data_IF_793456649738
#
_entry.id   IF_793456649738
#
_cell.length_a   1.000
_cell.length_b   1.000
_cell.length_c   1.000
_cell.angle_alpha   90.00
_cell.angle_beta   90.00
_cell.angle_gamma   90.00
#
_symmetry.space_group_name_H-M   'P 1'
#
loop_
_entity.id
_entity.type
_entity.pdbx_description
1 polymer ?
#
# COMPACT_ATOMS: atom_id res chain seq x y z
N UNK A 1 -16.30 -10.51 3.95
CA UNK A 1 -15.50 -10.00 3.17
C UNK A 1 -15.35 -8.56 3.58
N UNK A 2 -13.78 -8.33 4.12
CA UNK A 2 -13.06 -6.86 4.27
C UNK A 2 -12.64 -6.42 3.55
N UNK A 3 -12.09 -6.74 2.11
CA UNK A 3 -11.48 -6.30 0.98
C UNK A 3 -12.82 -6.67 0.16
N UNK A 4 -12.90 -5.89 -0.68
CA UNK A 4 -13.99 -5.90 -1.60
C UNK A 4 -13.91 -4.99 -3.31
N UNK A 5 -12.75 -5.15 -3.39
CA UNK A 5 -11.92 -4.37 -4.56
C UNK A 5 -10.51 -4.50 -4.46
N UNK A 6 -10.08 -5.00 -5.50
CA UNK A 6 -8.20 -4.74 -5.39
C UNK A 6 -7.34 -4.00 -5.76
N UNK A 7 -8.68 -2.48 -5.77
CA UNK A 7 -7.94 -1.43 -5.85
C UNK A 7 -8.05 -0.99 -3.87
N UNK A 8 -8.73 -1.54 -2.91
CA UNK A 8 -8.50 -1.21 -1.66
C UNK A 8 -7.13 -1.78 -1.47
N UNK A 9 -6.03 -0.96 -1.84
CA UNK A 9 -4.31 -1.37 -1.43
C UNK A 9 -3.98 0.32 -1.86
N UNK A 10 -2.52 0.40 -1.70
CA UNK A 10 -1.74 1.56 -1.59
C UNK A 10 -1.56 1.86 -3.00
N UNK A 11 -1.23 2.86 -4.02
CA UNK A 11 -0.70 3.43 -4.94
C UNK A 11 0.53 2.87 -5.45
N UNK A 12 1.45 2.59 -4.12
CA UNK A 12 2.95 2.18 -4.84
C UNK A 12 2.75 0.62 -5.53
N UNK A 13 1.89 0.04 -4.78
CA UNK A 13 1.65 -1.05 -5.31
C UNK A 13 1.11 -1.51 -7.12
N UNK A 14 1.03 -0.42 -7.16
CA UNK A 14 0.49 -0.54 -8.83
C UNK A 14 1.73 0.39 -9.38
N UNK A 15 2.20 1.17 -9.39
CA UNK A 15 3.42 1.48 -10.20
C UNK A 15 4.45 0.86 -9.43
N UNK A 16 4.77 0.08 -8.49
CA UNK A 16 5.90 -0.51 -8.88
C UNK A 16 5.55 -2.30 -9.37
N UNK A 17 4.43 -2.93 -9.59
CA UNK A 17 3.70 -3.55 -10.44
C UNK A 17 3.94 -3.70 -11.48
N UNK A 18 3.44 -2.71 -12.10
CA UNK A 18 4.07 -2.06 -13.36
C UNK A 18 5.35 -1.92 -13.88
N UNK A 19 6.40 -1.34 -12.87
CA UNK A 19 7.75 -2.22 -13.19
C UNK A 19 8.12 -3.13 -13.22
N UNK A 20 7.33 -4.59 -12.76
CA UNK A 20 7.84 -6.01 -12.09
C UNK A 20 7.46 -6.35 -13.56
N UNK A 21 5.94 -5.97 -14.39
CA UNK A 21 5.93 -6.11 -15.20
C UNK A 21 6.77 -5.94 -16.49
N UNK A 22 6.46 -5.05 -16.77
CA UNK A 22 8.18 -4.37 -17.92
C UNK A 22 9.47 -4.73 -17.79
N UNK A 23 9.83 -4.88 -16.53
CA UNK A 23 11.36 -4.81 -16.45
C UNK A 23 11.74 -6.40 -15.75
N UNK A 24 11.15 -6.52 -14.57
CA UNK A 24 11.06 -7.75 -13.94
C UNK A 24 10.28 -8.93 -14.45
N UNK A 25 9.89 -9.42 -15.11
CA UNK A 25 8.67 -10.89 -15.19
C UNK A 25 8.71 -11.77 -14.69
N UNK A 26 9.76 -12.34 -14.59
CA UNK A 26 10.41 -13.20 -14.17
C UNK A 26 11.07 -13.14 -12.58
N UNK A 27 10.72 -12.13 -12.42
CA UNK A 27 11.81 -12.32 -10.59
C UNK A 27 10.73 -13.45 -9.74
N UNK A 28 11.31 -13.64 -8.77
CA UNK A 28 10.92 -14.88 -7.94
C UNK A 28 11.06 -14.25 -6.21
N UNK A 29 10.21 -13.90 -5.37
CA UNK A 29 10.29 -13.26 -4.20
C UNK A 29 9.81 -14.14 -3.23
N UNK A 30 10.10 -13.87 -1.57
CA UNK A 30 9.45 -14.12 -0.87
C UNK A 30 9.14 -13.28 0.56
N UNK A 31 7.62 -13.02 0.74
CA UNK A 31 7.08 -11.99 1.53
C UNK A 31 6.91 -13.11 3.14
N UNK A 32 7.55 -12.34 4.13
CA UNK A 32 6.75 -12.67 5.92
C UNK A 32 6.49 -11.91 6.62
N UNK A 33 5.77 -12.00 7.30
CA UNK A 33 4.37 -10.97 7.85
C UNK A 33 5.36 -11.53 9.19
N UNK A 34 5.36 -10.45 9.88
CA UNK A 34 5.68 -10.48 11.25
C UNK A 34 4.85 -9.06 12.32
N UNK A 35 4.39 -9.88 13.00
CA UNK A 35 3.74 -9.12 14.38
C UNK A 35 5.05 -8.82 15.37
N UNK A 36 5.20 -7.49 15.38
CA UNK A 36 6.52 -6.53 16.41
C UNK A 36 5.47 -6.35 17.75
N UNK A 37 4.28 -6.49 17.73
CA UNK A 37 3.87 -6.35 19.09
C UNK A 37 3.72 -7.26 19.89
N UNK A 38 4.29 -7.63 21.21
CA UNK A 38 4.40 -8.50 22.22
C UNK A 38 3.48 -9.34 22.39
N UNK A 39 2.49 -10.23 22.67
CA UNK A 39 1.60 -10.55 23.89
C UNK A 39 0.58 -10.65 22.72
N UNK A 40 0.59 -9.99 21.37
CA UNK A 40 -1.08 -9.99 20.44
C UNK A 40 -0.85 -11.44 20.08
N UNK A 41 -2.11 -12.01 20.35
CA UNK A 41 -2.63 -13.42 20.11
C UNK A 41 -3.45 -13.17 18.87
N UNK A 42 -2.76 -14.02 17.90
CA UNK A 42 -3.50 -13.74 16.16
C UNK A 42 -3.93 -15.32 16.32
N UNK A 43 -2.71 -16.24 16.45
CA UNK A 43 -3.49 -17.68 16.10
C UNK A 43 -5.01 -18.39 16.23
N UNK A 44 -5.96 -17.76 17.40
CA UNK A 44 -7.24 -17.92 17.51
C UNK A 44 -8.32 -17.60 16.48
N UNK A 45 -7.51 -16.64 15.73
CA UNK A 45 -8.70 -15.73 14.37
C UNK A 45 -7.58 -16.43 13.34
N UNK A 46 -7.17 -17.47 13.01
CA UNK A 46 -6.41 -17.73 11.47
C UNK A 46 -7.50 -18.22 10.90
N UNK A 47 -8.20 -18.81 11.09
CA UNK A 47 -9.27 -19.67 10.17
C UNK A 47 -10.31 -18.50 9.86
N UNK A 48 -10.20 -17.09 10.39
CA UNK A 48 -11.28 -16.11 10.01
C UNK A 48 -10.09 -15.24 8.55
N UNK A 49 -9.00 -15.14 8.90
CA UNK A 49 -8.18 -14.83 8.27
C UNK A 49 -7.75 -15.10 6.92
N UNK A 50 -7.35 -16.83 6.91
CA UNK A 50 -7.51 -17.87 5.40
C UNK A 50 -9.13 -17.64 5.01
N UNK A 51 -10.44 -17.36 5.79
CA UNK A 51 -11.78 -17.21 4.87
C UNK A 51 -11.42 -15.85 3.93
N UNK A 52 -11.52 -14.91 4.61
CA UNK A 52 -10.89 -13.28 4.51
C UNK A 52 -9.88 -13.34 2.84
N UNK A 53 -8.60 -13.85 3.36
CA UNK A 53 -7.94 -14.07 1.75
C UNK A 53 -8.42 -14.65 0.79
N UNK A 54 -8.46 -16.45 1.18
CA UNK A 54 -9.70 -16.71 0.03
C UNK A 54 -10.76 -16.03 -0.54
N UNK A 55 -11.58 -15.18 0.26
CA UNK A 55 -12.18 -14.44 -0.73
C UNK A 55 -11.48 -13.08 -1.41
N UNK A 56 -10.47 -12.56 -0.55
CA UNK A 56 -9.60 -11.49 -1.52
C UNK A 56 -8.88 -12.46 -3.08
N UNK A 57 -8.69 -13.90 -3.01
CA UNK A 57 -8.44 -14.33 -3.75
C UNK A 57 -10.16 -14.49 -5.21
N UNK A 58 -10.61 -14.21 -4.68
CA UNK A 58 -11.67 -14.47 -5.51
C UNK A 58 -12.46 -13.52 -6.45
N UNK A 59 -11.37 -11.84 -5.98
CA UNK A 59 -11.98 -10.79 -6.61
C UNK A 59 -10.87 -10.60 -8.00
N UNK A 60 -12.07 -9.53 -8.86
CA UNK A 60 -11.00 -9.27 -10.28
C UNK A 60 -11.39 -7.74 -9.97
N UNK A 61 -10.52 -7.07 -11.15
CA UNK A 61 -10.70 -5.59 -11.69
C UNK A 61 -12.20 -5.45 -12.00
N UNK A 62 -12.71 -4.61 -11.79
CA UNK A 62 -14.23 -4.22 -12.66
C UNK A 62 -14.02 -3.39 -13.55
N UNK A 63 -14.59 -3.24 -14.28
CA UNK A 63 -14.50 -2.38 -15.56
C UNK A 63 -14.08 -0.78 -15.39
N UNK A 64 -14.97 0.06 -14.60
CA UNK A 64 -15.00 1.15 -14.11
C UNK A 64 -13.64 1.50 -13.20
N UNK A 65 -13.18 -0.21 -12.07
CA UNK A 65 -11.46 0.56 -11.81
C UNK A 65 -10.76 0.40 -12.64
N UNK A 66 -10.53 -0.51 -14.02
CA UNK A 66 -9.62 -0.40 -14.97
C UNK A 66 -9.51 0.65 -15.50
N UNK A 67 -10.89 1.42 -16.03
CA UNK A 67 -11.16 2.59 -16.86
C UNK A 67 -10.45 3.77 -15.77
N UNK A 68 -10.61 3.84 -14.77
CA UNK A 68 -9.84 5.03 -13.38
C UNK A 68 -8.59 4.70 -13.44
N UNK A 69 -8.06 3.02 -13.20
CA UNK A 69 -6.46 3.18 -13.62
C UNK A 69 -6.38 3.53 -14.96
N UNK A 70 -6.45 3.50 -15.88
CA UNK A 70 -6.17 3.82 -17.53
C UNK A 70 -6.34 5.05 -17.48
N UNK A 71 -6.79 6.35 -16.59
CA UNK A 71 -7.08 7.54 -16.46
C UNK A 71 -5.72 8.21 -16.25
N UNK A 72 -5.04 7.32 -15.20
CA UNK A 72 -3.51 7.62 -14.12
C UNK A 72 -2.53 7.69 -15.56
N UNK A 73 -2.43 9.02 -15.67
CA UNK A 73 -0.79 9.50 -17.05
C UNK A 73 -0.19 8.63 -16.72
N UNK A 74 0.69 7.88 -15.65
CA UNK A 74 1.73 7.55 -15.80
C UNK A 74 1.30 5.66 -15.82
N UNK A 75 0.36 5.69 -15.97
CA UNK A 75 -0.41 4.52 -15.77
C UNK A 75 -0.06 3.50 -17.41
N UNK A 76 0.61 2.63 -18.00
CA UNK A 76 0.72 2.01 -19.18
C UNK A 76 -1.03 1.14 -19.74
N UNK A 77 -1.50 1.45 -20.78
CA UNK A 77 -2.25 0.57 -20.81
C UNK A 77 -2.26 -0.84 -21.20
N UNK A 78 -0.69 -1.25 -21.44
CA UNK A 78 -0.46 -2.59 -21.44
C UNK A 78 -0.77 -3.47 -19.88
N UNK A 79 -0.36 -1.96 -19.16
CA UNK A 79 -0.45 -3.01 -17.32
C UNK A 79 -1.83 -3.09 -17.26
N UNK A 80 -2.97 -1.98 -17.63
CA UNK A 80 -3.95 -2.27 -17.20
C UNK A 80 -4.72 -3.36 -17.55
N UNK A 81 -4.22 -3.85 -19.14
CA UNK A 81 -4.96 -5.00 -19.92
C UNK A 81 -4.49 -6.02 -19.07
N UNK A 82 -3.47 -6.22 -18.41
CA UNK A 82 -2.70 -7.20 -17.89
C UNK A 82 -3.24 -7.20 -16.62
N UNK A 83 -4.41 -6.22 -15.77
CA UNK A 83 -5.17 -6.46 -14.66
C UNK A 83 -6.13 -6.56 -14.72
N UNK A 84 -7.01 -6.23 -16.08
CA UNK A 84 -8.33 -7.12 -16.41
C UNK A 84 -8.11 -8.60 -16.53
N UNK A 85 -7.30 -9.45 -16.33
CA UNK A 85 -6.90 -11.10 -16.77
C UNK A 85 -6.03 -10.92 -15.06
N UNK A 86 -5.97 -10.18 -14.39
CA UNK A 86 -5.00 -10.64 -12.97
C UNK A 86 -5.95 -11.31 -12.27
N UNK A 87 -5.61 -11.94 -11.56
CA UNK A 87 -5.59 -12.27 -10.07
C UNK A 87 -4.73 -13.27 -8.86
N UNK A 88 -5.03 -12.60 -7.96
CA UNK A 88 -4.15 -13.46 -6.60
C UNK A 88 -4.79 -14.78 -6.69
N UNK A 89 -3.62 -15.65 -6.38
CA UNK A 89 -3.87 -17.16 -6.39
C UNK A 89 -3.20 -17.87 -4.76
N UNK A 90 -3.95 -18.20 -4.42
CA UNK A 90 -4.09 -19.03 -2.56
C UNK A 90 -2.97 -20.18 -2.96
N UNK A 91 -2.38 -20.44 -3.66
CA UNK A 91 -1.22 -21.32 -4.17
C UNK A 91 -0.08 -20.56 -3.55
N UNK A 92 -0.01 -19.06 -3.21
CA UNK A 92 1.14 -18.83 -2.99
C UNK A 92 1.22 -17.90 -1.70
N UNK A 93 0.43 -17.99 -0.90
CA UNK A 93 -0.11 -17.90 0.07
C UNK A 93 -0.30 -18.68 1.56
N UNK A 94 0.70 -18.52 2.52
CA UNK A 94 0.55 -19.68 3.45
C UNK A 94 -0.07 -19.25 4.89
N UNK A 95 -0.64 -19.47 5.70
CA UNK A 95 -1.09 -18.83 6.69
C UNK A 95 -1.01 -20.17 7.76
N UNK A 96 -0.36 -20.10 8.90
CA UNK A 96 -0.05 -21.26 9.57
C UNK A 96 -0.44 -20.97 11.22
N UNK A 97 -1.02 -21.05 12.72
CA UNK A 97 -0.44 -20.62 13.42
C UNK A 97 0.50 -21.26 14.20
N UNK A 98 1.37 -20.92 15.04
CA UNK A 98 2.30 -21.23 15.94
C UNK A 98 1.74 -20.92 17.08
N UNK A 99 3.27 -22.00 17.88
CA UNK A 99 3.05 -22.55 19.45
C UNK A 99 3.19 -21.30 20.13
N UNK A 100 3.28 -20.10 19.82
CA UNK A 100 3.40 -18.93 20.69
C UNK A 100 2.48 -18.14 20.29
N UNK A 101 1.14 -18.58 20.06
CA UNK A 101 -0.29 -17.82 19.96
C UNK A 101 -0.08 -17.06 18.86
N UNK A 102 1.12 -17.13 17.87
CA UNK A 102 1.20 -15.56 17.07
C UNK A 102 0.57 -16.60 15.70
N UNK A 103 0.86 -16.12 14.29
CA UNK A 103 0.66 -16.74 12.72
C UNK A 103 2.15 -16.45 12.27
N UNK A 104 2.33 -17.66 11.27
CA UNK A 104 3.15 -17.22 9.75
C UNK A 104 2.61 -17.01 9.02
N UNK A 105 2.83 -15.80 7.98
CA UNK A 105 1.90 -15.62 6.64
C UNK A 105 3.22 -15.78 6.01
N UNK A 106 3.53 -16.79 4.92
CA UNK A 106 4.68 -16.78 3.71
C UNK A 106 3.62 -16.27 2.78
N UNK A 107 4.34 -15.13 1.75
CA UNK A 107 4.15 -15.28 0.53
C UNK A 107 5.21 -15.49 -0.59
N UNK A 108 4.95 -16.33 -1.17
CA UNK A 108 6.18 -17.22 -1.73
C UNK A 108 5.53 -17.03 -3.71
N UNK A 109 6.28 -16.53 -4.64
CA UNK A 109 6.06 -17.07 -6.01
C UNK A 109 6.77 -15.59 -7.04
N UNK A 110 6.02 -15.36 -8.04
CA UNK A 110 6.14 -14.74 -9.22
C UNK A 110 6.19 -13.41 -8.61
N UNK A 111 7.19 -12.22 -8.72
CA UNK A 111 6.63 -10.72 -7.82
C UNK A 111 5.92 -10.35 -8.55
N UNK A 112 5.38 -10.62 -9.74
CA UNK A 112 4.10 -9.67 -10.62
C UNK A 112 3.02 -10.30 -10.05
N UNK A 113 2.76 -11.69 -9.46
CA UNK A 113 1.95 -12.41 -9.06
C UNK A 113 1.22 -12.10 -7.67
N UNK A 114 2.61 -12.09 -6.81
CA UNK A 114 2.95 -11.67 -4.93
C UNK A 114 2.35 -10.17 -4.40
N UNK A 115 3.03 -9.27 -5.54
CA UNK A 115 3.66 -8.01 -4.72
C UNK A 115 1.90 -7.25 -4.64
N UNK A 116 0.83 -7.69 -4.98
CA UNK A 116 -0.46 -7.10 -4.70
C UNK A 116 -0.78 -7.72 -3.39
N UNK A 117 -0.37 -8.83 -2.71
CA UNK A 117 -0.98 -9.03 -0.99
C UNK A 117 -0.31 -8.33 -0.23
N UNK A 118 0.38 -7.47 -0.36
CA UNK A 118 1.45 -6.92 0.93
C UNK A 118 0.36 -6.41 2.02
N UNK A 119 -0.31 -5.12 1.34
CA UNK A 119 -1.32 -4.23 2.18
C UNK A 119 -3.05 -4.52 2.14
N UNK A 120 -3.35 -5.67 1.38
CA UNK A 120 -4.93 -6.09 1.54
C UNK A 120 -5.00 -7.47 3.12
N UNK A 121 -3.65 -7.98 2.82
CA UNK A 121 -3.32 -8.85 3.82
C UNK A 121 -3.05 -8.02 5.07
N UNK A 122 -2.04 -7.22 4.89
CA UNK A 122 -1.89 -6.67 6.76
C UNK A 122 -3.64 -6.24 6.80
N UNK A 123 -4.46 -5.29 6.06
CA UNK A 123 -5.54 -4.93 6.34
C UNK A 123 -6.78 -5.45 6.75
N UNK A 124 -6.49 -7.24 6.42
CA UNK A 124 -7.33 -8.39 6.51
C UNK A 124 -6.87 -8.47 7.94
N UNK A 125 -5.59 -8.83 8.36
CA UNK A 125 -5.13 -9.34 9.24
C UNK A 125 -5.30 -8.40 10.74
N UNK A 126 -5.47 -7.15 10.29
CA UNK A 126 -5.51 -6.33 11.77
C UNK A 126 -6.96 -5.82 11.88
N UNK A 127 -8.02 -5.62 11.05
CA UNK A 127 -9.17 -5.62 11.19
C UNK A 127 -10.07 -6.85 11.72
N UNK A 128 -9.36 -8.27 11.25
CA UNK A 128 -10.29 -9.67 12.04
C UNK A 128 -9.53 -9.56 13.49
N UNK A 129 -8.42 -8.65 13.97
CA UNK A 129 -7.82 -8.44 15.66
C UNK A 129 -9.06 -7.55 16.01
N UNK A 130 -9.14 -6.68 15.07
CA UNK A 130 -10.26 -5.56 15.99
C UNK A 130 -11.35 -6.12 15.92
N UNK A 131 -12.33 -6.63 15.02
CA UNK A 131 -13.69 -6.84 15.29
C UNK A 131 -13.83 -8.35 16.23
N UNK A 132 -12.68 -8.88 16.47
CA UNK A 132 -12.89 -9.80 18.03
C UNK A 132 -12.13 -9.11 18.76
N UNK A 133 -11.27 -8.67 19.10
CA UNK A 133 -10.82 -7.82 20.42
C UNK A 133 -12.00 -6.83 20.77
N UNK A 134 -12.25 -5.48 19.67
CA UNK A 134 -12.92 -4.88 20.27
C UNK A 134 -14.42 -4.55 19.60
N UNK A 135 -14.83 -5.65 20.17
CA UNK A 135 -16.43 -5.94 19.56
C UNK A 135 -17.24 -4.55 19.49
N UNK A 136 -17.04 -3.91 20.66
CA UNK A 136 -18.19 -2.89 20.92
C UNK A 136 -16.86 -1.41 20.84
N UNK A 137 -16.18 -1.07 19.73
CA UNK A 137 -15.24 0.18 19.47
C UNK A 137 -16.20 1.36 20.11
N UNK A 138 -15.28 2.17 21.08
CA UNK A 138 -15.64 3.97 20.90
C UNK A 138 -15.52 4.24 19.65
N UNK A 139 -16.64 4.82 18.84
CA UNK A 139 -16.35 5.30 17.55
C UNK A 139 -16.27 7.06 18.03
N UNK A 140 -16.98 7.03 19.65
CA UNK A 140 -17.26 8.37 19.93
C UNK A 140 -15.62 9.12 20.13
N UNK A 141 -14.98 8.34 20.97
CA UNK A 141 -13.79 8.45 21.40
C UNK A 141 -12.74 8.54 20.02
N UNK A 142 -12.98 7.82 19.30
CA UNK A 142 -12.47 7.87 17.29
C UNK A 142 -12.31 9.18 17.16
N UNK A 143 -13.83 9.78 16.89
CA UNK A 143 -14.38 10.84 16.46
C UNK A 143 -13.79 12.19 17.12
N UNK A 144 -13.72 12.22 18.97
CA UNK A 144 -13.47 13.12 19.72
C UNK A 144 -11.94 13.18 19.37
N UNK A 145 -11.02 12.00 19.16
CA UNK A 145 -9.68 12.26 18.97
C UNK A 145 -9.12 12.74 17.41
N UNK A 146 -10.30 12.91 16.02
CA UNK A 146 -10.28 12.77 14.88
C UNK A 146 -10.74 14.68 15.17
N UNK A 147 -11.61 15.00 15.72
CA UNK A 147 -11.66 16.56 15.53
C UNK A 147 -10.49 17.40 16.45
N UNK A 148 -10.22 17.45 17.77
CA UNK A 148 -9.04 17.47 18.11
C UNK A 148 -8.06 17.71 17.24
N UNK A 149 -7.14 16.92 16.60
CA UNK A 149 -6.17 17.13 15.72
C UNK A 149 -6.61 17.52 14.64
N UNK A 150 -7.70 18.02 14.07
CA UNK A 150 -8.24 18.67 12.94
C UNK A 150 -7.83 20.07 13.04
N UNK A 151 -8.56 20.47 14.53
CA UNK A 151 -8.66 21.90 15.06
C UNK A 151 -7.04 22.08 15.04
N UNK A 152 -5.85 21.48 15.48
CA UNK A 152 -4.47 22.13 15.61
C UNK A 152 -3.97 21.92 13.81
N UNK A 153 -4.66 21.02 13.04
CA UNK A 153 -4.09 21.23 11.47
C UNK A 153 -4.44 22.54 10.94
N UNK A 154 -6.04 23.16 11.56
CA UNK A 154 -6.78 24.13 11.15
C UNK A 154 -5.88 25.89 11.74
N UNK A 155 -4.86 25.85 12.68
CA UNK A 155 -4.13 26.55 13.32
C UNK A 155 -3.52 27.39 12.13
N UNK A 156 -3.44 29.02 12.39
CA UNK A 156 -3.53 30.00 11.41
C UNK A 156 -1.57 29.80 10.68
N UNK A 157 -1.10 29.63 11.40
CA UNK A 157 -0.02 29.33 11.15
C UNK A 157 0.41 27.32 10.01
N UNK A 158 -0.89 26.90 10.07
CA UNK A 158 -0.71 25.73 9.38
C UNK A 158 -1.46 25.85 8.32
N UNK A 159 -1.93 26.77 7.58
CA UNK A 159 -2.60 27.06 7.19
C UNK A 159 -2.18 25.91 5.42
N UNK A 160 -0.99 26.39 5.59
CA UNK A 160 -0.13 25.77 4.03
C UNK A 160 0.40 24.59 4.23
N UNK A 161 0.13 23.93 5.30
CA UNK A 161 0.68 22.40 5.13
C UNK A 161 -0.51 21.42 4.82
N UNK A 162 0.63 20.34 4.12
CA UNK A 162 -0.34 19.20 3.24
C UNK A 162 -0.21 18.30 4.24
N UNK A 163 -1.80 17.13 4.23
CA UNK A 163 -1.54 16.37 4.93
C UNK A 163 -2.06 14.99 4.02
N UNK A 164 -1.48 14.07 4.07
CA UNK A 164 -1.76 12.80 3.31
C UNK A 164 -2.11 12.01 4.28
N UNK A 165 -3.22 11.24 3.79
CA UNK A 165 -3.58 9.38 3.97
C UNK A 165 -2.72 8.37 3.58
N UNK A 166 -1.80 7.67 4.63
CA UNK A 166 -1.04 6.38 4.23
C UNK A 166 -1.73 5.29 5.51
N UNK A 167 -2.97 5.28 5.59
CA UNK A 167 -3.45 4.49 6.89
C UNK A 167 -3.66 3.01 6.43
N UNK A 168 -3.99 2.70 5.12
CA UNK A 168 -4.76 1.36 4.53
C UNK A 168 -3.90 0.35 5.52
N UNK A 169 -2.73 -0.07 5.36
CA UNK A 169 -2.37 -1.48 5.82
C UNK A 169 -2.36 -1.69 7.40
N UNK A 170 -2.94 -0.45 8.42
CA UNK A 170 -2.66 -0.95 9.78
C UNK A 170 -4.16 -0.21 10.14
N UNK A 171 -5.22 0.20 9.12
CA UNK A 171 -6.26 1.04 9.57
C UNK A 171 -7.33 0.09 10.40
N UNK A 172 -8.08 0.16 11.44
CA UNK A 172 -8.97 -0.40 12.62
C UNK A 172 -10.02 -0.87 11.74
N UNK A 173 -11.10 -0.77 11.26
CA UNK A 173 -11.26 -1.43 9.59
C UNK A 173 -11.94 -0.15 8.87
N UNK A 174 -12.20 -0.50 7.81
CA UNK A 174 -12.27 0.10 6.33
C UNK A 174 -13.59 0.92 6.62
N UNK A 175 -14.38 0.89 7.34
CA UNK A 175 -15.40 1.97 7.22
C UNK A 175 -15.02 2.39 8.20
N UNK A 176 -14.04 2.96 9.37
CA UNK A 176 -13.68 4.06 9.85
C UNK A 176 -12.45 4.53 9.03
N UNK A 177 -11.55 3.69 8.54
CA UNK A 177 -11.00 4.55 7.28
C UNK A 177 -11.69 5.58 6.35
N UNK A 178 -12.60 4.86 5.62
CA UNK A 178 -13.85 5.40 5.06
C UNK A 178 -14.05 7.13 6.19
N UNK A 179 -14.59 6.37 7.02
CA UNK A 179 -15.21 7.86 7.68
C UNK A 179 -13.73 9.10 8.41
N UNK A 180 -12.92 8.83 8.26
CA UNK A 180 -12.21 10.03 8.58
C UNK A 180 -11.82 10.45 6.75
N UNK A 181 -11.65 9.86 6.35
CA UNK A 181 -11.23 10.58 5.13
C UNK A 181 -12.14 11.64 4.94
N UNK A 182 -13.84 11.01 4.80
CA UNK A 182 -15.42 12.23 4.31
C UNK A 182 -14.94 13.07 5.21
N UNK A 183 -14.02 12.71 6.61
CA UNK A 183 -14.29 14.07 7.56
C UNK A 183 -12.79 14.96 7.10
N UNK A 184 -11.70 14.70 7.06
CA UNK A 184 -10.62 14.90 6.56
C UNK A 184 -10.69 15.73 5.00
N UNK A 185 -12.03 15.38 4.22
CA UNK A 185 -12.33 16.14 3.13
C UNK A 185 -12.92 17.19 3.25
N UNK A 186 -14.28 16.98 4.16
CA UNK A 186 -15.18 18.37 4.74
C UNK A 186 -14.49 19.17 5.59
N UNK A 187 -13.37 18.74 6.34
CA UNK A 187 -12.91 19.79 7.05
C UNK A 187 -11.77 20.52 6.73
N UNK A 188 -10.53 20.02 6.02
CA UNK A 188 -9.62 20.55 5.48
C UNK A 188 -9.37 20.85 4.20
N UNK A 189 -10.60 19.97 3.33
CA UNK A 189 -10.72 20.62 1.77
C UNK A 189 -9.67 19.83 1.19
N UNK A 190 -9.72 19.46 0.26
CA UNK A 190 -8.82 18.39 -0.77
C UNK A 190 -8.38 19.29 -2.05
N UNK A 191 -6.98 18.93 -2.93
CA UNK A 191 -6.67 19.47 -4.21
C UNK A 191 -5.74 20.52 -4.02
N UNK A 192 -6.03 21.52 -4.67
CA UNK A 192 -4.75 22.72 -4.94
C UNK A 192 -4.75 23.79 -3.64
N UNK A 193 -5.63 23.81 -3.35
CA UNK A 193 -6.17 24.86 -1.79
C UNK A 193 -6.57 23.75 -0.56
N UNK A 194 -7.02 22.86 -0.77
CA UNK A 194 -7.21 21.67 0.44
C UNK A 194 -5.76 21.97 1.27
N UNK A 195 -5.98 21.37 2.83
CA UNK A 195 -4.64 20.98 3.54
C UNK A 195 -4.85 19.35 3.19
N UNK A 196 -5.36 18.94 2.37
CA UNK A 196 -5.74 17.60 2.41
C UNK A 196 -5.38 17.21 1.12
N UNK A 197 -4.28 16.53 0.82
CA UNK A 197 -3.38 16.24 -0.35
C UNK A 197 -3.86 15.03 -1.33
N UNK A 198 -4.36 14.02 -0.32
CA UNK A 198 -5.60 12.80 -0.78
C UNK A 198 -4.50 11.69 -0.10
N UNK A 199 -5.19 10.40 -0.51
CA UNK A 199 -5.22 8.86 -0.11
C UNK A 199 -3.89 8.49 -0.98
N UNK A 200 -3.27 6.89 -0.11
CA UNK A 200 -2.73 6.16 -0.94
C UNK A 200 -3.33 5.12 -1.23
N UNK A 201 -4.46 5.12 -0.32
CA UNK A 201 -5.57 4.05 -1.07
C UNK A 201 -6.42 3.97 -2.20
N UNK A 202 -6.28 3.18 -3.35
CA UNK A 202 -6.57 3.92 -4.66
C UNK A 202 -8.04 3.46 -4.85
N UNK A 203 -8.53 2.64 -3.91
CA UNK A 203 -10.18 2.45 -3.88
C UNK A 203 -10.77 4.06 -3.56
N UNK A 204 -10.17 4.47 -2.21
CA UNK A 204 -10.98 5.46 -1.75
C UNK A 204 -10.33 6.45 -2.64
N UNK A 205 -9.55 6.97 -3.08
CA UNK A 205 -9.31 8.08 -4.31
C UNK A 205 -10.07 8.08 -5.40
N UNK A 206 -10.28 6.81 -5.45
CA UNK A 206 -11.33 6.70 -6.60
C UNK A 206 -12.97 6.80 -6.28
N UNK A 207 -13.03 6.35 -5.22
CA UNK A 207 -15.13 6.47 -4.62
C UNK A 207 -14.80 8.04 -4.41
N UNK A 208 -14.21 8.76 -3.60
CA UNK A 208 -14.19 9.94 -3.19
C UNK A 208 -13.63 11.33 -4.13
N UNK A 209 -12.87 11.02 -5.35
CA UNK A 209 -12.43 11.86 -6.05
C UNK A 209 -11.25 12.63 -5.88
N UNK A 210 -10.62 12.01 -5.23
CA UNK A 210 -8.89 12.48 -4.52
C UNK A 210 -7.89 12.28 -5.23
N UNK A 211 -6.60 12.68 -5.38
CA UNK A 211 -5.71 12.47 -5.51
C UNK A 211 -4.68 10.99 -5.08
N UNK A 212 -4.65 10.27 -5.78
CA UNK A 212 -4.24 8.86 -4.98
C UNK A 212 -2.46 9.09 -5.08
N UNK A 213 -2.05 9.13 -3.87
CA UNK A 213 -0.38 9.49 -3.73
C UNK A 213 0.46 8.18 -3.31
N UNK A 214 1.13 7.89 -3.83
CA UNK A 214 2.49 6.94 -3.39
C UNK A 214 3.22 7.11 -4.76
N UNK A 215 4.72 6.25 -4.73
CA UNK A 215 5.82 6.29 -5.56
C UNK A 215 6.33 4.96 -5.42
N UNK A 216 7.20 4.63 -4.91
CA UNK A 216 8.06 3.46 -4.86
C UNK A 216 8.03 3.29 -3.07
N UNK A 217 8.10 1.49 -2.48
CA UNK A 217 8.36 1.43 -1.21
C UNK A 217 9.65 0.39 -1.30
N UNK A 218 10.41 0.42 0.18
CA UNK A 218 12.09 -0.29 -0.02
C UNK A 218 11.19 -1.90 -0.78
N UNK A 219 10.79 -2.33 -1.00
CA UNK A 219 10.82 -3.53 -1.47
C UNK A 219 11.26 -3.63 -2.84
N UNK A 220 11.29 -2.36 -3.92
CA UNK A 220 11.82 -1.96 -4.71
C UNK A 220 13.07 -2.41 -4.49
N UNK A 221 13.38 -1.49 -4.32
CA UNK A 221 15.13 -1.34 -3.95
C UNK A 221 15.79 -2.26 -3.52
N UNK A 222 15.27 -2.90 -2.21
CA UNK A 222 15.83 -4.41 -2.13
C UNK A 222 15.81 -5.75 -3.04
N UNK A 223 14.53 -5.48 -3.45
CA UNK A 223 14.75 -6.35 -5.02
C UNK A 223 15.67 -5.96 -5.84
N UNK A 224 16.44 -5.21 -5.79
CA UNK A 224 17.39 -4.80 -7.02
C UNK A 224 18.53 -4.91 -6.48
N UNK A 225 18.49 -5.86 -5.27
CA UNK A 225 19.95 -6.28 -5.04
C UNK A 225 20.33 -8.03 -4.94
N UNK A 226 19.03 -8.17 -5.95
CA UNK A 226 18.96 -9.55 -6.32
C UNK A 226 18.89 -9.95 -8.06
N UNK A 227 18.51 -8.41 -8.28
CA UNK A 227 17.55 -8.13 -9.57
C UNK A 227 18.99 -8.70 -10.64
N UNK A 228 20.12 -8.63 -11.00
CA UNK A 228 21.54 -9.13 -11.73
C UNK A 228 22.12 -7.77 -11.26
N UNK A 229 22.49 -6.49 -11.11
CA UNK A 229 23.48 -5.47 -10.99
C UNK A 229 24.45 -6.12 -9.70
N UNK A 230 25.36 -5.68 -9.32
CA UNK A 230 26.39 -6.05 -8.43
C UNK A 230 26.00 -5.14 -7.50
N UNK A 231 25.62 -5.56 -5.86
CA UNK A 231 25.46 -5.26 -5.29
C UNK A 231 25.03 -3.91 -4.44
N UNK A 232 26.72 -3.34 -4.83
CA UNK A 232 27.19 -1.85 -4.50
C UNK A 232 26.73 -1.19 -5.91
N UNK A 233 25.66 -1.61 -6.75
CA UNK A 233 24.95 -0.73 -7.70
C UNK A 233 24.18 -0.59 -7.73
N UNK A 234 23.37 -1.27 -7.02
CA UNK A 234 21.80 -1.61 -6.61
C UNK A 234 20.56 -0.91 -6.61
N UNK A 235 21.32 0.49 -5.82
CA UNK A 235 20.66 1.54 -5.60
C UNK A 235 20.09 2.51 -6.59
N UNK A 236 21.64 2.45 -7.48
CA UNK A 236 21.67 3.67 -8.87
C UNK A 236 20.59 2.68 -9.79
N UNK A 237 20.98 1.25 -10.26
CA UNK A 237 20.18 1.06 -10.80
C UNK A 237 19.00 1.05 -10.43
N UNK A 238 18.23 0.70 -9.54
CA UNK A 238 16.75 0.95 -9.11
C UNK A 238 16.21 2.12 -9.41
N UNK A 239 16.86 3.45 -9.28
CA UNK A 239 16.72 4.74 -9.43
C UNK A 239 16.56 5.29 -11.06
N UNK A 240 17.35 4.38 -12.00
CA UNK A 240 17.11 3.83 -13.31
C UNK A 240 16.19 3.59 -14.09
N UNK A 241 16.29 2.56 -13.45
CA UNK A 241 14.94 1.58 -13.95
C UNK A 241 13.70 2.36 -13.34
N UNK A 242 13.72 2.80 -12.79
CA UNK A 242 12.31 3.64 -12.53
C UNK A 242 12.40 5.01 -13.06
N UNK A 243 13.02 5.40 -13.41
CA UNK A 243 13.28 6.82 -14.26
C UNK A 243 12.89 6.46 -15.37
N UNK A 244 13.68 5.58 -16.15
CA UNK A 244 13.34 4.93 -17.49
C UNK A 244 11.76 4.27 -17.73
N UNK A 245 10.86 3.76 -16.49
CA UNK A 245 9.58 3.83 -16.58
C UNK A 245 8.57 4.65 -16.59
N UNK A 246 8.81 5.52 -15.62
CA UNK A 246 7.74 6.88 -15.34
C UNK A 246 8.47 8.15 -15.96
N UNK A 247 9.91 8.30 -16.41
CA UNK A 247 10.58 9.81 -17.29
C UNK A 247 9.58 11.02 -16.29
N UNK A 248 10.06 10.60 -15.03
CA UNK A 248 9.61 12.15 -14.49
C UNK A 248 8.34 11.91 -13.15
N UNK A 249 7.80 11.12 -13.77
CA UNK A 249 6.55 10.65 -12.83
C UNK A 249 6.68 9.95 -11.66
N UNK A 250 6.22 10.22 -10.58
CA UNK A 250 6.37 9.39 -9.14
C UNK A 250 8.22 9.13 -8.68
N UNK A 251 8.39 10.79 -8.83
CA UNK A 251 9.74 11.11 -8.98
C UNK A 251 10.54 11.27 -7.14
N UNK A 252 9.51 10.55 -6.30
CA UNK A 252 9.79 10.90 -5.18
C UNK A 252 10.90 9.35 -4.73
N UNK A 253 12.03 9.36 -4.06
CA UNK A 253 12.75 8.28 -3.65
C UNK A 253 12.99 7.93 -2.20
N UNK A 254 13.40 6.86 -1.58
CA UNK A 254 13.30 6.56 -0.12
C UNK A 254 15.26 6.79 -0.32
N UNK A 255 15.02 7.16 1.00
CA UNK A 255 16.80 7.17 0.97
C UNK A 255 17.38 6.21 2.52
N UNK A 256 16.94 5.43 2.53
CA UNK A 256 16.87 4.55 4.07
C UNK A 256 17.12 3.40 3.69
N UNK A 257 17.19 2.71 2.42
CA UNK A 257 17.44 1.30 2.13
C UNK A 257 18.78 0.68 3.24
N UNK A 258 19.60 1.48 2.41
CA UNK A 258 20.81 1.17 2.26
C UNK A 258 21.54 2.12 3.85
N UNK A 259 21.17 3.54 3.94
CA UNK A 259 21.09 4.61 4.28
C UNK A 259 21.81 5.48 4.03
N UNK A 260 21.53 6.96 4.73
CA UNK A 260 21.36 8.34 3.78
C UNK A 260 22.46 8.53 3.10
N UNK A 261 23.58 7.93 4.04
CA UNK A 261 25.32 8.35 3.40
C UNK A 261 25.50 7.55 1.93
N UNK A 262 24.97 6.70 2.08
CA UNK A 262 25.11 5.66 0.43
C UNK A 262 23.92 6.54 -0.34
N UNK A 263 22.87 6.63 -0.12
CA UNK A 263 21.85 7.58 -1.03
C UNK A 263 22.33 8.45 -1.27
N UNK A 264 23.22 9.85 -0.38
CA UNK A 264 23.49 10.54 -0.92
C UNK A 264 24.88 11.18 -2.10
N UNK A 265 25.75 9.52 -1.91
CA UNK A 265 26.57 9.33 -2.74
C UNK A 265 26.53 8.89 -4.48
N UNK A 266 24.79 8.01 -4.45
CA UNK A 266 24.04 8.04 -5.48
C UNK A 266 23.34 8.40 -6.56
N UNK A 267 22.94 9.42 -5.64
CA UNK A 267 21.85 10.47 -5.86
C UNK A 267 22.41 11.63 -6.47
N UNK A 268 23.21 11.47 -7.38
CA UNK A 268 24.17 12.55 -8.44
C UNK A 268 22.80 13.27 -9.41
N UNK A 269 23.72 14.26 -9.85
CA UNK A 269 22.31 15.14 -11.07
C UNK A 269 22.03 14.45 -11.56
N UNK A 270 22.22 13.40 -12.30
CA UNK A 270 20.78 12.53 -13.45
C UNK A 270 19.70 12.57 -12.62
N UNK A 271 19.32 12.30 -11.50
CA UNK A 271 18.50 12.41 -10.96
C UNK A 271 18.00 13.31 -10.12
N UNK A 272 18.38 14.63 -10.08
CA UNK A 272 18.19 15.84 -9.44
C UNK A 272 16.79 16.76 -10.55
#
# INVERSE_FOLDING_TARGET
>A
MIITSLLDTDLYKFTMMQVVLHQFPGAQVEYRFKCRNPGVELAPFVEEIRSEIKSLCSLHFKEDELAYLRSLRFIKSDFVDFLGLFKLNEKYIQVTPNLAGEIDIVIQGPWLHTILFEIPVLAIVNEVYFRNTQRLPDLMQGRSRLETKIKQLQADDLKSLKIADYGTRRRFSRAWHEEVLRVLIGRLGSGLNGQFAGTSNVHFAYMLGLTPLGTMAHEYLQACQALGPRLRDSQVFAFESWAREYRGDLGIALSDVYGFNAFLRDFDMYFC
#
